data_IF_991891416217
#
_entry.id   IF_991891416217
#
_cell.length_a   1.000
_cell.length_b   1.000
_cell.length_c   1.000
_cell.angle_alpha   90.00
_cell.angle_beta   90.00
_cell.angle_gamma   90.00
#
_symmetry.space_group_name_H-M   'P 1'
#
loop_
_entity.id
_entity.type
_entity.pdbx_description
1 polymer ?
#
# COMPACT_ATOMS: atom_id res chain seq x y z
N UNK A 1 2.29 -1.74 -11.41
CA UNK A 1 2.23 -0.38 -11.03
C UNK A 1 1.38 0.23 -10.67
N UNK A 2 1.41 1.64 -9.95
CA UNK A 2 0.20 2.31 -9.75
C UNK A 2 -0.06 3.55 -10.34
N UNK A 3 1.09 3.47 -11.26
CA UNK A 3 1.33 4.71 -12.02
C UNK A 3 0.49 5.14 -13.45
N UNK A 4 -0.08 6.44 -13.45
CA UNK A 4 -0.86 6.13 -14.64
C UNK A 4 0.06 6.27 -16.24
N UNK A 5 -0.24 5.56 -16.88
CA UNK A 5 0.22 5.39 -18.26
C UNK A 5 -0.73 4.85 -19.10
N UNK A 6 -0.12 4.78 -20.56
CA UNK A 6 -0.77 3.59 -21.59
C UNK A 6 -1.83 2.58 -20.97
N UNK A 7 -0.61 1.93 -20.51
CA UNK A 7 -0.79 0.62 -20.27
C UNK A 7 -1.95 0.53 -18.91
N UNK A 8 -1.20 1.75 -17.90
CA UNK A 8 -2.92 1.62 -17.11
C UNK A 8 -3.36 3.39 -16.51
N UNK A 9 -4.34 3.37 -17.63
CA UNK A 9 -4.84 4.44 -17.54
C UNK A 9 -5.91 5.24 -16.41
N UNK A 10 -5.74 3.99 -15.32
CA UNK A 10 -6.77 4.02 -14.13
C UNK A 10 -5.72 4.21 -13.23
N UNK A 11 -3.71 4.64 -13.53
CA UNK A 11 -3.35 4.35 -12.50
C UNK A 11 -3.44 5.66 -11.80
N UNK A 12 -2.44 6.17 -10.72
CA UNK A 12 -2.54 7.58 -10.02
C UNK A 12 -1.44 8.35 -10.94
N UNK A 13 -2.16 9.54 -11.15
CA UNK A 13 -1.64 10.64 -11.95
C UNK A 13 -0.18 10.95 -11.42
N UNK A 14 0.95 11.99 -12.43
CA UNK A 14 2.13 12.14 -11.75
C UNK A 14 2.08 12.97 -10.46
N UNK A 15 1.47 13.79 -10.36
CA UNK A 15 1.32 15.02 -9.67
C UNK A 15 0.98 14.42 -8.39
N UNK A 16 0.54 13.17 -8.12
CA UNK A 16 0.24 12.18 -7.26
C UNK A 16 1.33 12.11 -6.04
N UNK A 17 2.75 11.65 -6.92
CA UNK A 17 3.36 10.87 -6.19
C UNK A 17 4.72 12.21 -6.31
N UNK A 18 4.60 13.30 -7.09
CA UNK A 18 5.38 14.31 -6.77
C UNK A 18 4.79 15.15 -5.29
N UNK A 19 3.03 15.04 -5.02
CA UNK A 19 3.20 15.58 -4.02
C UNK A 19 3.77 15.14 -2.95
N UNK A 20 3.68 13.61 -2.79
CA UNK A 20 4.61 12.89 -1.76
C UNK A 20 5.88 13.12 -1.73
N UNK A 21 6.19 13.10 -2.46
CA UNK A 21 8.06 13.98 -2.37
C UNK A 21 7.97 15.06 -2.37
N UNK A 22 6.64 15.97 -2.12
CA UNK A 22 6.86 17.78 -1.76
C UNK A 22 6.86 17.67 -0.57
N UNK A 23 6.03 16.71 0.17
CA UNK A 23 5.95 16.43 1.80
C UNK A 23 7.03 15.85 2.20
N UNK A 24 8.10 15.18 1.73
CA UNK A 24 9.27 14.89 2.49
C UNK A 24 9.92 15.86 2.20
N UNK A 25 10.24 16.38 1.17
CA UNK A 25 11.18 17.62 1.18
C UNK A 25 10.40 19.06 1.78
N UNK A 26 9.58 19.26 1.97
CA UNK A 26 9.00 20.61 2.73
C UNK A 26 8.84 20.01 4.67
N UNK A 27 8.09 19.55 5.35
CA UNK A 27 8.16 19.47 6.20
C UNK A 27 7.77 17.53 6.91
N UNK A 28 9.01 17.19 6.49
CA UNK A 28 8.69 15.67 6.60
C UNK A 28 8.35 15.22 8.05
N UNK A 29 8.34 15.83 9.07
CA UNK A 29 8.38 14.85 10.09
C UNK A 29 6.45 15.50 10.08
N UNK A 30 6.31 16.33 9.58
CA UNK A 30 4.66 16.71 9.54
C UNK A 30 3.53 15.50 8.36
N UNK A 31 4.47 15.59 7.53
CA UNK A 31 4.00 14.56 6.26
C UNK A 31 4.19 12.99 6.80
N UNK A 32 4.90 12.69 7.62
CA UNK A 32 5.01 11.82 7.87
C UNK A 32 3.92 11.73 8.98
N UNK A 33 3.66 12.31 9.63
CA UNK A 33 2.68 12.22 11.01
C UNK A 33 1.47 12.43 10.26
N UNK A 34 0.84 12.97 9.06
CA UNK A 34 -0.19 13.01 8.35
C UNK A 34 -1.07 11.98 7.40
N UNK A 35 0.76 10.88 7.15
CA UNK A 35 -0.12 9.73 6.37
C UNK A 35 -0.46 8.56 7.51
N UNK A 36 -0.15 8.59 8.57
CA UNK A 36 -1.02 7.16 9.63
C UNK A 36 -2.14 8.06 10.18
N UNK A 37 -2.41 9.43 10.28
CA UNK A 37 -3.67 9.55 10.16
C UNK A 37 -4.74 10.04 9.85
N UNK A 38 -4.32 9.90 8.58
CA UNK A 38 -5.34 9.91 7.55
C UNK A 38 -5.28 8.53 6.15
N UNK A 39 -4.34 8.54 5.24
CA UNK A 39 -4.89 7.25 3.74
C UNK A 39 -4.40 6.11 4.74
N UNK A 40 -3.01 6.17 5.66
CA UNK A 40 -2.68 4.65 5.69
C UNK A 40 -3.72 3.55 6.85
N UNK A 41 -4.41 4.12 7.30
CA UNK A 41 -5.22 3.31 8.79
C UNK A 41 -7.21 3.74 8.36
N UNK A 42 -6.99 4.45 7.54
CA UNK A 42 -8.09 4.63 6.93
C UNK A 42 -9.05 5.34 8.26
N UNK A 43 -8.75 6.13 9.15
CA UNK A 43 -9.54 6.29 10.29
C UNK A 43 -10.44 7.98 9.79
N UNK A 44 -10.48 7.97 8.81
CA UNK A 44 -11.47 8.86 7.89
C UNK A 44 -12.81 8.24 7.57
N UNK A 45 -13.00 6.46 7.49
CA UNK A 45 -14.04 5.31 7.21
C UNK A 45 -14.94 5.47 8.19
N UNK A 46 -15.93 5.33 8.00
CA UNK A 46 -16.90 5.30 8.77
C UNK A 46 -16.45 4.00 9.90
N UNK A 47 -17.39 4.37 11.16
CA UNK A 47 -16.86 3.93 12.31
C UNK A 47 -15.40 3.38 13.03
N UNK A 48 -14.04 3.89 12.37
CA UNK A 48 -13.02 3.85 12.26
C UNK A 48 -12.73 5.06 14.05
N UNK A 49 -12.21 3.91 14.55
CA UNK A 49 -11.47 4.58 15.89
C UNK A 49 -10.27 4.91 15.57
N UNK A 50 -9.38 6.21 15.81
CA UNK A 50 -8.38 6.12 15.43
C UNK A 50 -7.48 6.14 17.13
N UNK A 51 -6.13 5.27 16.49
CA UNK A 51 -5.24 4.95 18.10
C UNK A 51 -4.16 5.53 17.83
N UNK A 52 -3.98 6.69 18.83
CA UNK A 52 -2.68 7.59 18.58
C UNK A 52 -1.49 6.69 19.31
N UNK A 53 -1.61 5.28 19.65
CA UNK A 53 -0.51 4.60 19.49
C UNK A 53 -0.01 4.05 18.60
N UNK A 54 -0.71 3.29 17.39
CA UNK A 54 -0.42 3.02 16.24
C UNK A 54 0.15 3.94 15.52
N UNK A 55 -0.77 5.11 15.74
CA UNK A 55 -0.13 6.64 14.91
C UNK A 55 0.68 6.91 15.16
N UNK A 56 1.53 7.17 16.19
CA UNK A 56 2.77 7.92 17.14
C UNK A 56 3.84 6.59 16.76
N UNK A 57 3.60 5.39 16.58
CA UNK A 57 4.45 4.46 16.31
C UNK A 57 4.98 4.44 15.06
N UNK A 58 3.83 4.39 14.22
CA UNK A 58 4.25 4.54 12.53
C UNK A 58 5.02 5.42 12.56
N UNK A 59 4.42 6.59 12.97
CA UNK A 59 5.40 7.86 12.62
C UNK A 59 6.78 7.47 13.20
N UNK A 60 7.06 7.27 14.60
CA UNK A 60 8.26 7.04 15.42
C UNK A 60 9.24 6.07 14.03
N UNK A 61 8.65 5.39 13.47
CA UNK A 61 9.68 4.08 13.15
C UNK A 61 9.68 4.91 11.44
N UNK A 62 8.90 5.70 10.97
CA UNK A 62 9.01 6.46 9.43
C UNK A 62 9.82 7.59 9.81
N UNK A 63 10.05 8.25 11.22
CA UNK A 63 10.98 8.83 11.21
C UNK A 63 12.33 8.53 11.92
N UNK A 64 12.74 7.57 12.01
CA UNK A 64 13.89 6.72 12.13
C UNK A 64 14.46 6.23 10.88
N UNK A 65 13.77 6.01 9.48
CA UNK A 65 14.49 6.44 8.28
C UNK A 65 14.78 7.31 7.46
N UNK A 66 15.73 7.39 6.30
CA UNK A 66 16.40 8.33 5.41
C UNK A 66 15.76 9.05 5.00
N UNK A 67 16.31 10.69 5.14
CA UNK A 67 15.19 11.33 4.26
C UNK A 67 15.33 11.22 2.87
N UNK A 68 16.37 10.99 2.19
CA UNK A 68 16.59 10.68 0.99
C UNK A 68 16.75 9.28 0.32
N UNK A 69 16.09 8.53 1.50
CA UNK A 69 15.50 7.05 0.93
C UNK A 69 14.13 7.34 1.10
N UNK A 70 13.66 7.99 1.50
CA UNK A 70 11.83 8.05 1.38
C UNK A 70 11.87 9.33 0.27
N UNK A 71 12.39 10.07 -0.17
CA UNK A 71 12.29 10.84 -1.41
C UNK A 71 12.59 9.73 -2.39
N UNK A 72 13.47 9.13 -2.31
CA UNK A 72 13.76 8.27 -3.69
C UNK A 72 12.66 6.96 -3.86
N UNK A 73 12.51 6.23 -2.73
CA UNK A 73 11.77 5.15 -2.78
C UNK A 73 10.34 5.29 -3.59
N UNK A 74 9.67 6.63 -3.78
CA UNK A 74 8.59 6.81 -4.76
C UNK A 74 9.28 6.55 -6.20
N UNK A 75 10.19 6.67 -6.80
CA UNK A 75 10.56 6.28 -7.93
C UNK A 75 10.11 4.59 -7.86
N UNK A 76 10.20 3.88 -6.83
CA UNK A 76 10.13 2.53 -7.30
C UNK A 76 8.26 2.47 -7.32
N UNK A 77 7.63 3.20 -7.15
CA UNK A 77 6.17 3.03 -6.70
C UNK A 77 5.84 3.20 -8.85
N UNK A 78 6.24 3.98 -9.71
CA UNK A 78 6.55 4.14 -11.01
C UNK A 78 6.98 2.89 -11.40
N UNK A 79 7.58 2.05 -11.21
CA UNK A 79 8.07 1.12 -11.84
C UNK A 79 7.26 -0.13 -12.29
N UNK A 80 7.34 -0.36 -13.29
CA UNK A 80 6.65 -1.67 -14.20
C UNK A 80 6.84 -2.98 -14.16
N UNK A 81 6.54 -3.36 -12.78
CA UNK A 81 6.88 -4.69 -12.36
C UNK A 81 6.32 -6.11 -13.56
N UNK A 82 5.58 -5.56 -14.41
CA UNK A 82 5.07 -6.24 -15.34
C UNK A 82 5.61 -7.58 -15.48
N UNK A 83 6.59 -7.68 -16.04
CA UNK A 83 7.65 -8.68 -16.40
C UNK A 83 8.01 -8.98 -15.69
N UNK A 84 8.45 -8.91 -14.39
CA UNK A 84 8.92 -9.40 -12.92
C UNK A 84 7.58 -10.32 -12.54
N UNK A 85 6.55 -10.04 -12.00
CA UNK A 85 5.18 -10.75 -12.11
C UNK A 85 5.17 -12.17 -12.82
N UNK A 86 5.18 -11.64 -13.83
CA UNK A 86 5.40 -13.16 -15.11
C UNK A 86 6.36 -14.26 -14.97
N UNK A 87 7.98 -13.70 -14.35
CA UNK A 87 8.63 -14.58 -14.06
C UNK A 87 8.20 -15.79 -12.85
N UNK A 88 7.34 -15.51 -11.89
CA UNK A 88 7.19 -15.98 -11.04
C UNK A 88 6.53 -16.87 -10.62
N UNK A 89 7.19 -18.28 -10.75
CA UNK A 89 6.48 -19.87 -10.82
C UNK A 89 6.08 -20.33 -9.55
N UNK A 90 6.60 -19.60 -8.82
CA UNK A 90 5.77 -20.47 -7.14
C UNK A 90 4.14 -19.72 -6.85
N UNK A 91 3.41 -20.76 -6.11
CA UNK A 91 2.06 -19.91 -5.48
C UNK A 91 2.64 -19.07 -5.03
N UNK A 92 1.49 -17.72 -5.18
CA UNK A 92 1.60 -16.83 -4.49
C UNK A 92 0.54 -16.19 -4.28
N UNK A 93 0.00 -15.34 -3.23
CA UNK A 93 -1.03 -15.22 -2.33
C UNK A 93 -0.95 -13.10 -2.42
N UNK A 94 -1.55 -13.10 -3.16
CA UNK A 94 -1.98 -11.23 -3.45
C UNK A 94 -3.17 -10.95 -2.16
N UNK A 95 -2.80 -10.11 -1.22
CA UNK A 95 -3.96 -9.88 -0.38
C UNK A 95 -4.19 -8.24 -0.43
N UNK A 96 -5.45 -7.75 -0.28
CA UNK A 96 -5.92 -6.41 -0.49
C UNK A 96 -6.73 -6.15 0.10
N UNK A 97 -6.69 -4.66 0.72
CA UNK A 97 -7.79 -3.79 1.48
C UNK A 97 -8.67 -3.13 0.08
N UNK A 98 -10.02 -3.72 0.36
CA UNK A 98 -11.14 -2.63 -0.93
C UNK A 98 -10.62 -1.18 -0.89
N UNK A 99 -10.84 -1.04 0.33
CA UNK A 99 -10.79 0.65 0.70
C UNK A 99 -9.20 1.65 1.42
N UNK A 100 -8.44 0.49 0.89
CA UNK A 100 -7.24 1.07 0.50
C UNK A 100 -7.12 2.97 -0.01
N UNK A 101 -6.56 3.55 0.49
CA UNK A 101 -6.53 5.23 0.07
C UNK A 101 -5.05 5.39 -0.47
N UNK A 102 -4.11 4.59 -0.45
CA UNK A 102 -2.63 4.85 -0.69
C UNK A 102 -2.61 4.20 -2.25
N UNK A 103 -2.72 2.98 -2.50
CA UNK A 103 -2.80 2.22 -3.47
C UNK A 103 -4.60 1.76 -4.30
N UNK A 104 -4.45 2.19 -5.36
CA UNK A 104 -6.03 1.87 -5.73
C UNK A 104 -6.13 0.44 -5.90
N UNK A 105 -7.30 -0.22 -5.46
CA UNK A 105 -7.65 -1.31 -5.56
C UNK A 105 -7.84 -1.95 -7.36
N UNK A 106 -8.64 -1.39 -7.90
CA UNK A 106 -8.65 -1.19 -9.19
C UNK A 106 -8.00 -1.32 -10.11
N UNK A 107 -7.11 -0.38 -10.10
CA UNK A 107 -6.04 -0.48 -11.28
C UNK A 107 -4.02 -0.60 -10.75
N UNK A 108 -4.22 -1.76 -9.82
CA UNK A 108 -3.18 -2.05 -9.24
C UNK A 108 -3.52 -3.70 -8.68
N UNK A 109 -4.59 -4.06 -8.47
CA UNK A 109 -4.33 -5.61 -7.38
C UNK A 109 -5.11 -6.18 -9.10
N UNK A 110 -6.13 -6.33 -8.96
CA UNK A 110 -6.40 -7.29 -10.11
C UNK A 110 -5.92 -7.63 -11.08
N UNK A 111 -5.35 -6.15 -11.98
CA UNK A 111 -4.20 -6.36 -13.03
C UNK A 111 -2.48 -7.30 -12.82
N UNK A 112 -2.31 -6.92 -11.06
CA UNK A 112 -1.23 -7.92 -10.54
C UNK A 112 -1.19 -9.05 -10.85
N UNK A 113 -2.49 -9.91 -10.21
CA UNK A 113 -2.83 -11.50 -10.25
C UNK A 113 -3.05 -11.92 -11.23
N UNK A 114 -3.62 -11.06 -12.17
CA UNK A 114 -3.34 -11.65 -13.55
C UNK A 114 -2.38 -11.71 -14.57
N UNK A 115 -1.17 -11.09 -14.06
CA UNK A 115 -0.21 -11.37 -14.48
C UNK A 115 0.60 -12.49 -13.85
N UNK A 116 0.18 -13.20 -12.78
CA UNK A 116 1.28 -14.00 -11.80
C UNK A 116 0.34 -15.47 -12.00
N UNK A 117 1.35 -16.55 -12.88
CA UNK A 117 1.38 -18.01 -13.32
C UNK A 117 -0.03 -18.55 -12.13
N UNK A 118 0.35 -18.72 -10.79
CA UNK A 118 0.11 -19.41 -9.75
C UNK A 118 -0.82 -18.20 -8.56
N UNK A 119 -0.95 -17.28 -9.52
CA UNK A 119 -1.72 -15.81 -8.09
C UNK A 119 -2.98 -16.14 -7.58
N UNK A 120 -3.21 -16.15 -6.69
CA UNK A 120 -4.35 -16.39 -6.15
C UNK A 120 -4.95 -14.99 -5.18
N UNK A 121 -6.18 -14.59 -5.56
CA UNK A 121 -6.24 -13.27 -4.65
C UNK A 121 -7.75 -13.45 -3.68
N UNK A 122 -7.36 -12.71 -2.07
CA UNK A 122 -8.19 -12.26 -1.04
C UNK A 122 -8.20 -10.90 -0.77
N UNK A 123 -9.38 -10.42 -1.32
CA UNK A 123 -9.64 -8.99 -0.60
C UNK A 123 -10.51 -8.88 0.61
N UNK A 124 -10.59 -7.42 0.90
CA UNK A 124 -10.91 -7.13 2.29
C UNK A 124 -11.85 -6.05 2.08
N UNK A 125 -13.25 -6.44 1.54
CA UNK A 125 -13.97 -4.98 2.09
C UNK A 125 -14.20 -3.99 2.75
N UNK A 126 -13.85 -2.73 2.86
CA UNK A 126 -13.94 -1.67 3.80
C UNK A 126 -12.50 -1.82 4.37
N UNK A 127 -11.24 -2.75 4.28
CA UNK A 127 -9.46 -2.79 5.15
C UNK A 127 -9.41 -1.52 4.45
N UNK A 128 -8.48 -0.60 4.93
CA UNK A 128 -7.42 0.15 4.78
C UNK A 128 -6.01 -0.17 4.01
N UNK A 129 -5.38 0.54 4.24
CA UNK A 129 -4.08 0.21 3.66
C UNK A 129 -3.44 -0.71 4.78
N UNK A 130 -3.39 0.25 6.13
CA UNK A 130 -2.89 -0.31 7.20
C UNK A 130 -2.85 -1.40 7.78
N UNK A 131 -4.37 -2.26 6.83
CA UNK A 131 -4.95 -3.43 7.63
C UNK A 131 -3.93 -4.21 8.17
N UNK A 132 -3.14 -4.64 8.00
CA UNK A 132 -1.83 -5.79 8.60
C UNK A 132 -1.68 -5.21 10.10
N UNK A 133 -2.27 -4.14 10.35
CA UNK A 133 -1.88 -3.25 11.89
C UNK A 133 -3.28 -3.73 12.60
N UNK A 134 -4.30 -3.33 11.69
CA UNK A 134 -5.80 -2.93 12.21
C UNK A 134 -6.77 -4.24 12.47
N UNK A 135 -6.60 -5.13 11.62
CA UNK A 135 -7.30 -6.37 11.24
C UNK A 135 -6.46 -7.94 11.14
N UNK A 136 -5.24 -7.63 11.96
CA UNK A 136 -4.50 -8.87 12.35
C UNK A 136 -5.17 -10.13 12.85
N UNK A 137 -6.01 -10.03 13.42
CA UNK A 137 -6.69 -11.22 13.75
C UNK A 137 -7.32 -11.80 12.70
N UNK A 138 -7.79 -10.96 11.08
CA UNK A 138 -8.34 -11.95 10.38
C UNK A 138 -7.23 -12.12 9.15
N UNK A 139 -6.52 -11.17 9.36
CA UNK A 139 -5.35 -11.30 7.96
C UNK A 139 -4.15 -12.73 9.07
N UNK A 140 -4.12 -12.40 9.62
CA UNK A 140 -2.87 -13.49 9.97
C UNK A 140 -3.34 -15.06 9.69
N UNK A 141 -4.54 -15.76 10.47
CA UNK A 141 -4.83 -16.70 10.38
C UNK A 141 -4.89 -17.25 8.28
N UNK A 142 -5.74 -16.34 7.74
CA UNK A 142 -5.71 -16.22 6.47
C UNK A 142 -4.07 -16.54 5.56
N UNK A 143 -3.26 -15.70 6.19
CA UNK A 143 -1.52 -15.59 5.86
C UNK A 143 -0.92 -17.21 6.02
N UNK A 144 -1.38 -17.42 7.50
CA UNK A 144 -1.41 -19.09 8.17
C UNK A 144 -1.50 -19.97 7.25
N UNK A 145 -2.75 -20.27 6.83
CA UNK A 145 -3.26 -20.84 5.59
C UNK A 145 -2.89 -21.21 4.42
N UNK A 146 -2.43 -20.02 3.54
CA UNK A 146 -1.39 -20.07 2.67
C UNK A 146 0.20 -20.53 3.02
N UNK A 147 0.49 -20.14 3.89
CA UNK A 147 2.07 -21.28 4.37
C UNK A 147 2.04 -22.75 4.65
N UNK A 148 0.70 -22.98 5.10
CA UNK A 148 0.49 -24.10 4.69
C UNK A 148 0.34 -25.16 3.80
N UNK A 149 -0.09 -24.46 3.06
CA UNK A 149 -0.48 -25.17 1.77
C UNK A 149 0.42 -25.62 0.81
#
# INVERSE_FOLDING_TARGET
>A
NMYRSENNPAGQPPEWFEAIRAGVLGNRAEFFRFVPENPFYGYKLDGAKPSEAVIANWWRQGMAGGALAHYATVDSWLEDYTEDLKKITVPVLVMHGEADQVVPFASSVPRAVDLLKNGSLKTYPGYPHGMLTTHADVLNPDLLSFIRS
#
